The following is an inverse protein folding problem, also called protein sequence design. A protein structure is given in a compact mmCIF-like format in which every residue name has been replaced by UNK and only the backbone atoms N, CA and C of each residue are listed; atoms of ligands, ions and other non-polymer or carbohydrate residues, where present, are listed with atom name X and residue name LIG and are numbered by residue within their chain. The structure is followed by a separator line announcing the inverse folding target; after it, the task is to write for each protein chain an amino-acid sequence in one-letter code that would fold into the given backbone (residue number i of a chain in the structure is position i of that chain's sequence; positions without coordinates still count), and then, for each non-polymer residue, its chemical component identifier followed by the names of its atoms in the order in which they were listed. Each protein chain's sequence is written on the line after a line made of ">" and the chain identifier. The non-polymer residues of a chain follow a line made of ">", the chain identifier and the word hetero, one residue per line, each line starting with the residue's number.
data_IF_245662196436
#
_entry.id   IF_245662196436
#
_cell.length_a   1.000
_cell.length_b   1.000
_cell.length_c   1.000
_cell.angle_alpha   90.00
_cell.angle_beta   90.00
_cell.angle_gamma   90.00
#
_symmetry.space_group_name_H-M   'P 1'
#
loop_
_entity.id
_entity.type
_entity.pdbx_description
1 polymer ?
#
# COMPACT_ATOMS: atom_id res chain seq x y z
N UNK A 1 0.29 0.07 5.84
CA UNK A 1 -0.64 1.48 5.97
C UNK A 1 0.22 2.02 4.71
N UNK A 2 -0.60 2.68 4.03
CA UNK A 2 0.12 3.29 3.14
C UNK A 2 -0.19 4.70 3.41
N UNK A 3 1.10 5.70 3.54
CA UNK A 3 1.49 7.00 3.98
C UNK A 3 1.84 7.99 2.53
N UNK A 4 0.76 9.01 1.91
CA UNK A 4 1.34 10.25 1.20
C UNK A 4 1.41 11.13 1.39
N UNK A 5 2.43 11.85 0.57
CA UNK A 5 2.48 13.28 0.84
C UNK A 5 2.05 14.38 -0.22
N UNK A 6 1.28 14.88 -0.70
CA UNK A 6 0.51 15.49 -1.72
C UNK A 6 0.01 17.25 -1.22
N UNK A 7 0.69 17.79 -2.37
CA UNK A 7 0.35 19.31 -2.61
C UNK A 7 -0.64 19.53 -3.95
N UNK A 8 -1.71 20.25 -3.69
CA UNK A 8 -2.62 21.25 -4.59
C UNK A 8 -3.66 21.08 -4.13
N UNK A 9 -4.76 21.79 -5.03
CA UNK A 9 -5.71 22.85 -4.71
C UNK A 9 -6.63 21.96 -3.54
N UNK A 10 -7.44 23.04 -2.94
CA UNK A 10 -8.49 22.82 -2.19
C UNK A 10 -9.46 21.90 -2.57
N UNK A 11 -10.18 20.44 -2.65
CA UNK A 11 -10.44 19.96 -3.03
C UNK A 11 -10.48 18.97 -3.93
N UNK A 12 -8.99 19.48 -4.73
CA UNK A 12 -8.35 17.76 -5.30
C UNK A 12 -8.42 16.64 -4.54
N UNK A 13 -8.96 15.42 -5.38
CA UNK A 13 -9.01 14.00 -5.10
C UNK A 13 -7.95 13.25 -5.16
N UNK A 14 -7.74 12.26 -4.60
CA UNK A 14 -6.73 11.78 -4.71
C UNK A 14 -7.66 10.28 -4.29
N UNK A 15 -6.93 9.01 -5.47
CA UNK A 15 -7.82 7.98 -4.89
C UNK A 15 -6.74 6.63 -4.54
N UNK A 16 -6.36 5.83 -3.77
CA UNK A 16 -5.42 5.14 -3.51
C UNK A 16 -5.96 3.48 -3.48
N UNK A 17 -5.77 2.48 -4.54
CA UNK A 17 -5.92 1.66 -4.27
C UNK A 17 -4.45 0.67 -4.20
N UNK A 18 -4.77 -0.92 -3.29
CA UNK A 18 -3.97 -1.27 -2.50
C UNK A 18 -4.43 -2.93 -3.37
N UNK A 19 -3.20 -3.57 -4.40
CA UNK A 19 -3.38 -5.04 -4.83
C UNK A 19 -1.93 -5.84 -4.25
N UNK A 20 -1.73 -7.26 -4.16
CA UNK A 20 -0.61 -8.25 -4.40
C UNK A 20 -0.36 -8.14 -5.38
N UNK A 21 -1.05 -8.05 -6.82
CA UNK A 21 -0.70 -8.34 -8.04
C UNK A 21 -0.96 -7.24 -9.02
N UNK A 22 -0.24 -7.40 -10.31
CA UNK A 22 -0.40 -6.72 -11.34
C UNK A 22 -0.65 -6.95 -13.02
N UNK A 23 -1.52 -6.97 -13.21
CA UNK A 23 -1.46 -6.78 -14.97
C UNK A 23 -0.27 -6.66 -15.38
N UNK A 24 -0.19 -7.10 -16.79
CA UNK A 24 1.43 -6.69 -17.85
C UNK A 24 2.04 -5.48 -17.91
N UNK A 25 0.91 -4.59 -17.97
CA UNK A 25 0.70 -2.99 -17.67
C UNK A 25 0.78 -2.38 -17.03
N UNK A 26 1.35 -3.20 -15.53
CA UNK A 26 1.52 -2.37 -14.52
C UNK A 26 0.07 -1.67 -13.72
N UNK A 27 -1.22 -2.05 -14.22
CA UNK A 27 -2.20 -1.82 -13.25
C UNK A 27 -2.35 -2.98 -12.30
N UNK A 28 -3.04 -2.26 -11.50
CA UNK A 28 -3.28 -3.38 -10.16
C UNK A 28 -4.53 -4.65 -10.19
N UNK A 29 -4.29 -5.52 -10.06
CA UNK A 29 -5.08 -6.47 -10.71
C UNK A 29 -5.24 -7.79 -9.38
N UNK A 30 -6.41 -7.96 -9.38
CA UNK A 30 -7.34 -8.87 -8.35
C UNK A 30 -7.48 -10.31 -9.40
N UNK A 31 -6.61 -11.23 -8.75
CA UNK A 31 -6.84 -12.21 -9.94
C UNK A 31 -7.78 -13.26 -9.65
N UNK A 32 -8.60 -13.29 -8.42
CA UNK A 32 -9.82 -14.35 -7.72
C UNK A 32 -10.91 -13.45 -8.44
N UNK A 33 -11.56 -13.79 -9.51
CA UNK A 33 -12.65 -13.57 -10.04
C UNK A 33 -14.20 -13.46 -8.68
N UNK A 34 -13.85 -14.54 -7.84
CA UNK A 34 -14.54 -14.30 -6.46
C UNK A 34 -14.79 -12.67 -5.85
N UNK A 35 -13.74 -12.53 -5.85
CA UNK A 35 -13.33 -11.01 -5.32
C UNK A 35 -12.56 -9.84 -5.95
N UNK A 36 -13.37 -9.46 -7.45
CA UNK A 36 -12.68 -9.17 -8.51
C UNK A 36 -13.18 -7.62 -8.16
N UNK A 37 -14.39 -7.50 -7.50
CA UNK A 37 -14.56 -5.73 -7.31
C UNK A 37 -14.24 -5.15 -6.09
N UNK A 38 -13.00 -5.91 -5.60
CA UNK A 38 -11.86 -5.55 -4.76
C UNK A 38 -10.92 -4.77 -5.48
N UNK A 39 -10.57 -4.77 -6.65
CA UNK A 39 -9.70 -4.56 -7.74
C UNK A 39 -10.30 -2.38 -7.81
N UNK A 40 -11.22 -2.54 -7.45
CA UNK A 40 -11.49 -1.16 -7.92
C UNK A 40 -12.26 -0.07 -7.06
N UNK A 41 -13.48 -1.28 -5.98
CA UNK A 41 -14.60 -1.18 -5.04
C UNK A 41 -13.75 -0.85 -3.67
N UNK A 42 -12.02 -1.37 -3.42
CA UNK A 42 -12.16 -1.08 -2.25
C UNK A 42 -10.77 -0.03 -2.43
N UNK A 43 -11.05 1.50 -2.01
CA UNK A 43 -10.39 2.20 -1.70
C UNK A 43 -10.01 3.54 -0.92
N UNK A 44 -9.14 4.01 -0.67
CA UNK A 44 -8.97 5.24 0.12
C UNK A 44 -9.31 6.72 -0.82
N UNK A 45 -9.68 7.31 -0.39
CA UNK A 45 -9.54 8.84 -0.61
C UNK A 45 -9.39 9.30 0.50
N UNK A 46 -8.49 10.59 -0.48
CA UNK A 46 -7.97 11.73 0.76
C UNK A 46 -8.77 13.10 -0.38
N UNK A 47 -9.27 13.95 -0.37
CA UNK A 47 -9.35 15.37 -0.63
C UNK A 47 -8.86 15.89 0.21
N UNK A 48 -7.76 17.07 -0.43
CA UNK A 48 -7.35 18.14 -0.22
C UNK A 48 -7.82 19.17 0.68
N UNK A 49 -7.39 19.33 1.29
CA UNK A 49 -7.53 21.04 2.24
C UNK A 49 -7.11 22.33 1.44
N UNK A 50 -5.99 22.17 0.44
CA UNK A 50 -5.71 22.86 -0.35
C UNK A 50 -4.36 24.39 0.42
N UNK A 51 -3.84 23.78 1.47
CA UNK A 51 -3.02 24.66 2.84
C UNK A 51 -1.88 25.08 2.03
N UNK A 52 -1.69 25.51 1.03
CA UNK A 52 -0.94 26.02 0.61
C UNK A 52 0.71 25.68 0.46
N UNK A 53 0.59 24.03 1.16
CA UNK A 53 1.80 23.27 0.98
C UNK A 53 1.46 21.83 1.03
N UNK A 54 2.93 21.00 1.78
CA UNK A 54 2.65 19.64 1.64
C UNK A 54 1.32 18.86 2.77
N UNK A 55 0.35 18.44 2.14
CA UNK A 55 -0.56 17.86 2.99
C UNK A 55 0.04 16.27 3.21
N UNK A 56 -0.43 15.79 4.72
CA UNK A 56 0.37 14.32 4.78
C UNK A 56 -0.95 13.61 5.32
N UNK A 57 -0.88 12.09 4.22
CA UNK A 57 -2.46 11.31 4.95
C UNK A 57 -1.66 10.02 4.82
N UNK A 58 -2.47 9.24 6.35
CA UNK A 58 -2.50 7.82 6.22
C UNK A 58 -3.86 7.81 7.09
N UNK A 59 -4.31 6.22 6.88
CA UNK A 59 -5.66 5.79 6.92
C UNK A 59 -5.21 5.21 8.92
N UNK A 60 -6.88 5.62 9.18
CA UNK A 60 -6.54 5.26 10.54
C UNK A 60 -7.39 3.84 11.14
N UNK A 61 -8.57 4.05 10.42
CA UNK A 61 -9.39 2.86 10.67
C UNK A 61 -9.13 1.77 9.73
N UNK A 62 -8.46 1.27 8.66
CA UNK A 62 -8.30 0.17 7.89
C UNK A 62 -6.91 -0.39 7.97
N UNK A 63 -6.63 -1.53 7.52
CA UNK A 63 -5.65 -2.06 6.68
C UNK A 63 -5.69 -2.95 5.87
N UNK A 64 -4.54 -3.38 4.55
CA UNK A 64 -4.61 -4.10 3.49
C UNK A 64 -3.72 -4.66 3.38
N UNK A 65 -3.82 -5.92 3.10
CA UNK A 65 -2.19 -6.58 2.24
C UNK A 65 -1.88 -6.30 1.03
N UNK A 66 -1.11 -5.76 0.76
CA UNK A 66 -0.49 -5.22 -0.67
C UNK A 66 1.07 -4.82 -1.09
N UNK A 67 0.87 -5.59 -2.44
CA UNK A 67 2.36 -5.52 -2.56
C UNK A 67 2.85 -4.08 -3.40
N UNK A 68 2.11 -3.70 -4.30
CA UNK A 68 1.66 -2.38 -5.39
C UNK A 68 0.32 -1.50 -4.37
N UNK A 69 1.01 -0.54 -5.05
CA UNK A 69 -0.22 0.56 -4.60
C UNK A 69 -0.33 1.73 -5.71
N UNK A 70 -1.78 1.58 -6.21
CA UNK A 70 -2.20 2.88 -7.12
C UNK A 70 -2.47 3.99 -7.07
N UNK A 71 -1.92 5.26 -7.54
CA UNK A 71 -2.01 6.68 -6.89
C UNK A 71 -2.86 7.17 -8.43
N UNK A 72 -4.29 7.60 -7.83
CA UNK A 72 -4.97 8.12 -9.30
C UNK A 72 -5.36 9.92 -8.61
N UNK A 73 -5.19 10.67 -9.51
CA UNK A 73 -5.89 12.33 -9.31
C UNK A 73 -4.97 12.85 -8.64
N UNK A 74 -3.52 12.24 -9.25
CA UNK A 74 -2.14 12.72 -8.75
C UNK A 74 -1.20 12.76 -10.21
N UNK A 75 -0.04 13.56 -9.94
CA UNK A 75 1.10 13.78 -10.83
C UNK A 75 2.56 13.45 -10.54
N UNK A 76 3.35 12.89 -10.77
CA UNK A 76 4.81 13.34 -10.65
C UNK A 76 5.57 14.53 -10.56
N UNK A 77 6.00 15.45 -9.68
CA UNK A 77 6.68 16.21 -9.80
C UNK A 77 6.75 16.68 -11.47
N UNK A 78 7.73 15.82 -11.86
CA UNK A 78 8.42 16.09 -13.17
C UNK A 78 7.16 16.52 -14.30
N UNK A 79 5.89 16.44 -14.52
CA UNK A 79 5.08 16.70 -15.09
C UNK A 79 4.68 18.12 -14.85
N UNK A 80 5.00 19.08 -15.21
CA UNK A 80 4.50 20.24 -15.13
C UNK A 80 3.24 21.10 -16.03
N UNK A 81 2.45 20.52 -16.93
CA UNK A 81 1.64 20.36 -17.73
C UNK A 81 0.35 20.31 -17.08
N UNK A 82 0.41 19.48 -15.87
CA UNK A 82 -0.72 19.24 -15.69
C UNK A 82 -1.44 19.96 -14.32
N UNK A 83 -2.68 19.93 -14.24
CA UNK A 83 -3.47 20.85 -12.80
C UNK A 83 -3.95 19.86 -11.75
N UNK A 84 -2.76 18.39 -12.06
CA UNK A 84 -3.15 17.13 -11.10
C UNK A 84 -2.24 18.02 -9.55
N UNK A 85 -2.42 17.45 -8.45
CA UNK A 85 -1.86 17.64 -7.23
C UNK A 85 -0.48 16.81 -7.75
N UNK A 86 0.52 17.37 -6.97
CA UNK A 86 1.60 16.77 -7.06
C UNK A 86 1.83 15.45 -6.13
N UNK A 87 2.04 14.32 -6.13
CA UNK A 87 2.89 13.07 -5.40
C UNK A 87 3.74 13.20 -5.04
N UNK A 88 4.51 14.04 -3.83
CA UNK A 88 5.97 13.60 -3.35
C UNK A 88 6.61 12.59 -2.78
N UNK A 89 5.69 12.01 -1.81
CA UNK A 89 6.36 11.00 -2.04
C UNK A 89 4.76 9.57 -1.35
N UNK A 90 5.52 8.52 -1.64
CA UNK A 90 4.75 7.24 -1.19
C UNK A 90 4.79 6.41 -0.03
N UNK A 91 5.09 5.89 1.57
CA UNK A 91 5.69 4.84 1.96
C UNK A 91 4.43 3.70 2.43
N UNK A 92 5.24 2.08 2.01
CA UNK A 92 3.83 1.17 3.19
C UNK A 92 5.19 1.12 4.11
N UNK A 93 3.55 1.23 5.21
CA UNK A 93 4.26 0.99 7.01
C UNK A 93 3.63 0.03 6.50
N UNK A 94 4.57 -1.42 7.40
CA UNK A 94 4.13 -2.58 7.46
C UNK A 94 3.64 -2.81 8.83
N UNK A 95 2.18 -3.14 9.41
CA UNK A 95 1.46 -3.00 10.53
C UNK A 95 0.81 -4.68 10.85
N UNK A 96 1.56 -4.84 12.54
CA UNK A 96 1.29 -6.32 13.04
C UNK A 96 1.20 -6.18 14.16
N UNK A 97 0.44 -7.24 15.03
CA UNK A 97 0.81 -7.41 16.45
C UNK A 97 2.68 -7.58 16.03
N UNK A 98 2.86 -6.80 17.43
CA UNK A 98 3.96 -6.92 17.79
C UNK A 98 5.12 -7.87 18.85
N UNK A 99 4.99 -9.22 18.46
CA UNK A 99 5.23 -10.17 19.76
C UNK A 99 6.74 -10.01 19.73
N UNK A 100 7.52 -10.89 20.51
CA UNK A 100 9.11 -10.92 21.05
C UNK A 100 9.39 -12.14 19.89
N UNK A 101 10.76 -11.38 19.39
CA UNK A 101 10.93 -12.70 18.09
C UNK A 101 12.31 -13.54 19.57
N UNK A 102 11.80 -14.81 19.08
CA UNK A 102 11.98 -16.08 19.61
C UNK A 102 13.16 -16.88 19.11
N UNK A 103 13.63 -16.56 17.75
CA UNK A 103 14.54 -16.98 17.06
C UNK A 103 14.90 -16.45 15.60
N UNK A 104 16.16 -16.77 15.57
CA UNK A 104 16.81 -17.23 14.14
C UNK A 104 16.81 -18.33 13.19
N UNK A 105 16.96 -17.82 12.11
CA UNK A 105 17.70 -19.25 11.29
C UNK A 105 18.27 -18.81 9.63
N UNK A 106 19.39 -19.44 9.96
CA UNK A 106 20.48 -18.99 8.31
C UNK A 106 21.02 -20.44 8.05
N UNK A 107 21.12 -20.16 6.30
CA UNK A 107 21.57 -21.06 5.70
C UNK A 107 22.65 -20.24 4.53
N UNK A 108 23.02 -20.93 3.82
CA UNK A 108 24.20 -20.68 3.01
C UNK A 108 23.36 -21.00 1.37
N UNK A 109 22.10 -21.85 1.44
CA UNK A 109 21.20 -21.75 -0.03
C UNK A 109 20.88 -20.57 0.42
N UNK A 110 20.51 -19.97 -1.34
CA UNK A 110 19.68 -18.69 -1.28
C UNK A 110 18.44 -19.18 -1.43
N UNK A 111 17.61 -20.50 -2.29
CA UNK A 111 16.41 -21.00 -2.19
C UNK A 111 15.62 -20.64 -0.59
N UNK A 112 16.65 -21.13 -0.18
CA UNK A 112 16.22 -21.60 1.27
C UNK A 112 15.93 -20.03 1.99
N UNK A 113 17.10 -19.36 2.22
CA UNK A 113 16.67 -18.03 2.57
C UNK A 113 15.50 -17.42 1.98
N UNK A 114 14.93 -17.38 0.50
CA UNK A 114 14.39 -16.81 0.18
C UNK A 114 12.84 -17.43 1.13
N UNK A 115 12.77 -19.01 0.74
CA UNK A 115 11.67 -19.08 1.55
C UNK A 115 11.17 -18.92 3.28
N UNK A 116 12.80 -19.18 4.24
CA UNK A 116 12.47 -18.18 5.45
C UNK A 116 12.13 -17.01 5.55
N UNK A 117 12.15 -15.93 4.40
CA UNK A 117 11.67 -14.97 3.96
C UNK A 117 10.33 -14.14 4.06
N UNK A 118 9.44 -15.21 3.23
CA UNK A 118 8.31 -15.43 2.57
C UNK A 118 7.80 -15.77 3.55
N UNK A 119 8.00 -16.74 4.70
CA UNK A 119 7.16 -17.53 5.63
C UNK A 119 7.34 -16.53 6.84
N UNK A 120 8.58 -15.77 6.84
CA UNK A 120 8.57 -14.55 8.17
C UNK A 120 7.37 -13.54 7.96
N UNK A 121 7.22 -12.91 6.24
CA UNK A 121 6.76 -11.77 5.79
C UNK A 121 4.81 -12.77 6.30
N UNK A 122 4.59 -13.77 5.49
CA UNK A 122 3.93 -14.36 5.76
C UNK A 122 2.81 -14.42 7.03
N UNK A 123 3.68 -14.88 8.37
CA UNK A 123 3.19 -15.12 9.36
C UNK A 123 3.31 -13.86 10.11
N UNK A 124 3.71 -12.92 9.65
CA UNK A 124 3.81 -11.24 10.55
C UNK A 124 2.57 -10.66 9.86
N UNK A 125 2.10 -10.90 8.42
CA UNK A 125 1.35 -10.28 8.35
C UNK A 125 -0.04 -10.38 8.70
N UNK A 126 -0.61 -11.91 8.43
CA UNK A 126 -1.20 -12.37 9.18
C UNK A 126 -1.89 -12.33 10.65
N UNK A 127 -0.58 -11.85 11.28
CA UNK A 127 -0.49 -11.66 13.15
C UNK A 127 -1.02 -10.49 13.47
N UNK A 128 -2.73 -9.99 13.04
CA UNK A 128 -3.13 -8.72 13.07
C UNK A 128 -4.23 -8.83 14.31
N UNK A 129 -4.19 -8.65 15.58
CA UNK A 129 -4.62 -9.00 16.96
C UNK A 129 -5.02 -9.73 16.67
N UNK A 130 -5.50 -10.93 15.88
CA UNK A 130 -5.38 -12.35 16.20
C UNK A 130 -4.89 -13.11 14.96
N UNK A 131 -4.96 -14.33 14.41
CA UNK A 131 -4.56 -15.11 13.71
C UNK A 131 -5.82 -14.85 12.37
N UNK A 132 -5.02 -14.49 11.32
CA UNK A 132 -6.06 -14.55 10.46
C UNK A 132 -5.39 -15.34 8.93
N UNK A 133 -6.83 -16.06 8.23
CA UNK A 133 -6.21 -16.75 6.98
C UNK A 133 -5.80 -15.84 6.19
N UNK A 134 -6.13 -14.69 5.80
CA UNK A 134 -5.67 -13.57 4.74
C UNK A 134 -5.38 -12.50 5.74
N UNK A 135 -4.41 -11.19 5.45
CA UNK A 135 -4.65 -10.21 5.66
C UNK A 135 -5.43 -8.73 4.92
#
# INVERSE_FOLDING_TARGET
>A
MTEIEVEGEAGSETIIRYEETTHEDGIICMPVPLFKEFETKVYSKFILAGTGGKEHWTPDFCFTGARYIQIEGVRNAKFTESKLPILHSVCGRHVSSAPSRLGTMKTDKNEVKALLSALKWTSSSNLFSYHTVCP
#
